data_IF_854036099143
#
_entry.id   IF_854036099143
#
_cell.length_a   1.000
_cell.length_b   1.000
_cell.length_c   1.000
_cell.angle_alpha   90.00
_cell.angle_beta   90.00
_cell.angle_gamma   90.00
#
_symmetry.space_group_name_H-M   'P 1'
#
loop_
_entity.id
_entity.type
_entity.pdbx_description
1 polymer ?
#
# COMPACT_ATOMS: atom_id res chain seq x y z
N UNK A 1 5.23 16.29 23.18
CA UNK A 1 5.28 17.12 21.53
C UNK A 1 6.06 16.43 20.50
N UNK A 2 5.15 15.78 20.26
CA UNK A 2 5.93 14.84 18.59
C UNK A 2 5.64 16.17 17.64
N UNK A 3 6.88 16.52 16.99
CA UNK A 3 6.72 17.60 16.33
C UNK A 3 6.61 17.10 14.91
N UNK A 4 6.20 15.95 14.61
CA UNK A 4 5.76 15.51 13.14
C UNK A 4 6.68 15.98 12.02
N UNK A 5 7.68 16.59 12.67
CA UNK A 5 8.54 17.36 11.35
C UNK A 5 9.38 16.82 10.41
N UNK A 6 10.22 15.69 10.86
CA UNK A 6 10.70 14.46 9.95
C UNK A 6 10.47 13.38 10.71
N UNK A 7 10.98 12.19 9.86
CA UNK A 7 10.72 10.90 10.49
C UNK A 7 11.49 10.26 9.13
N UNK A 8 12.43 8.81 9.64
CA UNK A 8 13.11 7.76 8.83
C UNK A 8 12.59 6.63 8.76
N UNK A 9 12.63 5.99 7.48
CA UNK A 9 12.34 4.33 7.38
C UNK A 9 13.27 3.67 7.64
N UNK A 10 14.08 3.27 7.84
CA UNK A 10 15.47 2.16 8.20
C UNK A 10 15.29 0.68 8.42
N UNK A 11 15.81 0.17 7.84
CA UNK A 11 15.98 -1.41 8.30
C UNK A 11 17.11 -1.85 9.52
N UNK A 12 16.47 -2.26 10.80
CA UNK A 12 17.18 -2.69 12.21
C UNK A 12 18.29 -3.84 11.25
N UNK A 13 19.79 -4.05 11.75
CA UNK A 13 21.14 -4.20 11.15
C UNK A 13 21.45 -5.28 12.22
N UNK A 14 21.08 -5.10 13.38
CA UNK A 14 21.56 -5.67 14.26
C UNK A 14 20.78 -6.89 14.63
N UNK A 15 21.30 -8.12 14.82
CA UNK A 15 20.72 -9.54 15.18
C UNK A 15 19.41 -10.00 16.02
N UNK A 16 19.87 -8.42 16.94
CA UNK A 16 18.70 -8.61 18.62
C UNK A 16 18.01 -7.56 18.63
N UNK A 17 17.11 -7.01 18.19
CA UNK A 17 16.66 -5.57 18.14
C UNK A 17 15.79 -5.51 19.46
N UNK A 18 15.37 -6.51 19.88
CA UNK A 18 14.04 -6.65 20.76
C UNK A 18 14.47 -6.12 22.48
N UNK A 19 15.93 -6.50 22.44
CA UNK A 19 16.27 -6.74 23.94
C UNK A 19 16.80 -5.28 24.14
N UNK A 20 16.26 -4.19 25.02
CA UNK A 20 16.83 -3.02 25.49
C UNK A 20 18.49 -2.75 24.82
N UNK A 21 18.26 -2.36 23.78
CA UNK A 21 19.55 -2.28 23.18
C UNK A 21 19.70 -1.11 22.09
N UNK A 22 20.71 -0.44 21.69
CA UNK A 22 20.81 0.07 20.03
C UNK A 22 20.42 0.04 19.35
N UNK A 23 19.67 0.59 18.64
CA UNK A 23 19.29 -0.36 17.28
C UNK A 23 20.25 0.42 16.28
N UNK A 24 20.79 -0.67 15.34
CA UNK A 24 21.84 -0.32 14.74
C UNK A 24 21.79 -0.17 13.08
N UNK A 25 21.84 0.68 12.22
CA UNK A 25 21.49 1.16 10.74
C UNK A 25 22.43 0.97 10.13
N UNK A 26 23.31 0.22 9.95
CA UNK A 26 24.07 0.07 8.71
C UNK A 26 23.21 -0.38 7.45
N UNK A 27 24.64 -0.45 6.38
CA UNK A 27 23.73 -0.88 5.15
C UNK A 27 22.53 -1.47 5.16
N UNK A 28 22.06 -2.05 5.38
CA UNK A 28 20.82 -3.25 6.01
C UNK A 28 20.79 -4.30 4.68
N UNK A 29 19.74 -4.78 4.11
CA UNK A 29 19.48 -5.76 3.29
C UNK A 29 18.31 -5.44 2.01
N UNK A 30 19.20 -5.28 0.98
CA UNK A 30 18.69 -5.76 -0.53
C UNK A 30 18.82 -3.69 -0.36
N UNK A 31 18.30 -3.38 -1.84
CA UNK A 31 17.88 -2.13 -2.43
C UNK A 31 17.63 -1.05 -2.15
N UNK A 32 17.39 0.15 -1.94
CA UNK A 32 18.84 0.58 -1.39
C UNK A 32 19.40 0.33 0.09
N UNK A 33 18.48 -0.54 0.85
CA UNK A 33 18.64 -0.97 1.93
C UNK A 33 18.19 0.58 2.87
N UNK A 34 19.34 0.34 4.02
CA UNK A 34 19.67 1.94 4.72
C UNK A 34 20.09 3.02 3.78
N UNK A 35 20.76 3.06 3.01
CA UNK A 35 21.44 3.98 1.68
C UNK A 35 21.03 5.23 1.79
N UNK A 36 21.36 6.41 1.62
CA UNK A 36 20.81 7.88 2.27
C UNK A 36 22.36 8.71 1.56
N UNK A 37 22.40 8.00 0.05
CA UNK A 37 23.85 9.58 -0.14
C UNK A 37 23.58 10.67 0.27
N UNK A 38 22.04 11.31 -0.12
CA UNK A 38 21.77 12.69 -0.26
C UNK A 38 21.45 13.13 1.25
N UNK A 39 22.17 12.72 1.92
CA UNK A 39 22.42 13.10 3.55
C UNK A 39 23.64 14.24 4.05
N UNK A 40 23.33 15.37 3.91
CA UNK A 40 24.78 16.54 3.70
C UNK A 40 25.23 16.00 5.42
N UNK A 41 25.06 14.99 6.56
CA UNK A 41 25.72 15.17 7.37
C UNK A 41 26.51 13.26 7.61
N UNK A 42 26.38 12.65 6.28
CA UNK A 42 26.73 11.36 6.08
C UNK A 42 27.93 11.37 4.92
N UNK A 43 28.59 12.20 4.33
CA UNK A 43 29.35 11.89 2.79
C UNK A 43 30.83 10.52 3.26
N UNK A 44 30.56 10.17 2.37
CA UNK A 44 30.96 9.08 2.20
C UNK A 44 30.40 7.83 1.44
N UNK A 45 31.63 6.27 1.71
CA UNK A 45 31.08 5.06 1.50
C UNK A 45 29.96 4.36 2.41
N UNK A 46 29.77 5.22 3.88
CA UNK A 46 28.79 4.45 4.59
C UNK A 46 28.10 5.55 4.91
N UNK A 47 26.97 6.02 3.48
CA UNK A 47 26.02 6.51 3.73
C UNK A 47 25.19 6.12 4.49
N UNK A 48 24.63 5.74 6.01
CA UNK A 48 23.73 5.35 6.33
C UNK A 48 22.75 5.86 7.20
N UNK A 49 23.68 7.43 7.46
CA UNK A 49 22.62 8.32 8.44
C UNK A 49 21.24 8.60 7.99
N UNK A 50 20.45 8.30 9.32
CA UNK A 50 19.20 9.19 9.52
C UNK A 50 19.00 10.69 8.86
N UNK A 51 17.81 10.93 8.79
CA UNK A 51 17.69 12.50 8.32
C UNK A 51 18.47 13.41 9.63
N UNK A 52 18.27 13.11 10.44
CA UNK A 52 18.66 14.06 11.84
C UNK A 52 19.50 13.28 12.93
N UNK A 53 20.02 13.87 14.09
CA UNK A 53 20.37 12.99 15.22
C UNK A 53 18.56 13.43 15.73
N UNK A 54 18.06 12.23 16.47
CA UNK A 54 16.62 11.60 17.19
C UNK A 54 17.25 11.87 18.97
N UNK A 55 16.24 12.75 19.48
CA UNK A 55 16.43 12.60 21.09
C UNK A 55 16.17 11.41 21.81
N UNK A 56 16.19 11.62 23.22
CA UNK A 56 15.69 10.20 24.13
C UNK A 56 14.21 10.06 23.81
N UNK A 57 12.99 11.26 23.44
CA UNK A 57 11.88 11.57 23.17
C UNK A 57 11.79 10.90 21.91
N UNK A 58 12.34 10.18 20.87
CA UNK A 58 12.32 9.80 19.96
C UNK A 58 11.30 8.09 20.20
N UNK A 59 10.29 8.05 18.79
CA UNK A 59 9.35 6.61 19.68
C UNK A 59 9.77 5.70 17.59
N UNK A 60 10.14 4.75 17.88
CA UNK A 60 10.26 3.81 16.95
C UNK A 60 8.93 2.95 16.93
N UNK A 61 8.66 2.77 15.71
CA UNK A 61 7.44 2.36 15.03
C UNK A 61 7.99 0.80 14.32
N UNK A 62 7.54 -0.37 14.32
CA UNK A 62 7.78 -1.28 13.26
C UNK A 62 6.53 -1.20 11.90
N UNK A 63 7.17 -1.21 10.68
CA UNK A 63 6.54 -1.07 9.62
C UNK A 63 5.49 -2.08 9.51
N UNK A 64 4.28 -1.79 9.32
CA UNK A 64 3.56 -2.92 9.03
C UNK A 64 3.24 -3.00 7.53
N UNK A 65 3.24 -4.45 6.82
CA UNK A 65 3.08 -5.04 5.60
C UNK A 65 1.79 -5.73 5.72
N UNK A 66 0.72 -5.19 4.79
CA UNK A 66 -0.43 -5.99 4.59
C UNK A 66 -0.65 -6.56 3.42
N UNK A 67 -1.07 -7.75 3.30
CA UNK A 67 -1.59 -8.66 2.00
C UNK A 67 -2.66 -8.94 2.20
N UNK A 68 -2.89 -8.10 0.91
CA UNK A 68 -4.53 -8.57 0.41
C UNK A 68 -4.45 -9.33 -0.51
N UNK A 69 -5.52 -10.33 -0.57
CA UNK A 69 -5.97 -11.48 -2.14
C UNK A 69 -7.19 -11.67 -1.88
N UNK A 70 -7.33 -12.21 -3.31
CA UNK A 70 -9.04 -12.89 -3.70
C UNK A 70 -8.90 -14.44 -3.45
N UNK A 71 -9.50 -15.03 -3.07
CA UNK A 71 -9.86 -16.43 -2.74
C UNK A 71 -10.65 -17.02 -2.81
N UNK A 72 -10.84 -18.47 -2.53
CA UNK A 72 -12.36 -19.26 -2.43
C UNK A 72 -12.26 -18.97 -0.68
N UNK A 73 -13.59 -18.40 -0.13
CA UNK A 73 -14.06 -17.80 1.47
C UNK A 73 -14.24 -19.07 1.84
N UNK A 74 -14.64 -19.39 3.69
CA UNK A 74 -14.99 -20.42 3.77
C UNK A 74 -16.41 -21.09 3.20
N UNK A 75 -17.60 -20.13 2.45
CA UNK A 75 -18.62 -20.58 2.34
C UNK A 75 -18.70 -21.07 0.83
N UNK A 76 -17.39 -20.79 0.26
CA UNK A 76 -17.34 -21.07 -1.35
C UNK A 76 -17.51 -20.13 -2.30
N UNK A 77 -17.30 -19.21 -1.42
CA UNK A 77 -17.69 -18.12 -2.81
C UNK A 77 -16.53 -16.95 -2.68
N UNK A 78 -16.04 -16.61 -4.00
CA UNK A 78 -14.86 -15.20 -3.56
C UNK A 78 -14.93 -14.54 -2.27
N UNK A 79 -14.14 -13.96 -1.77
CA UNK A 79 -13.59 -13.42 -0.24
C UNK A 79 -12.28 -12.76 -0.61
N UNK A 80 -12.36 -11.46 0.09
CA UNK A 80 -11.00 -10.64 0.01
C UNK A 80 -10.37 -11.38 1.74
N UNK A 81 -9.09 -11.70 1.18
CA UNK A 81 -7.98 -12.37 2.28
C UNK A 81 -7.40 -11.14 2.90
N UNK A 82 -6.85 -10.56 4.05
CA UNK A 82 -6.23 -10.00 4.74
C UNK A 82 -5.05 -10.73 5.41
N UNK A 83 -3.64 -10.89 5.17
CA UNK A 83 -2.48 -11.58 5.64
C UNK A 83 -3.15 -13.39 5.59
N UNK A 84 -3.42 -13.83 4.51
CA UNK A 84 -3.94 -14.76 4.40
C UNK A 84 -5.23 -15.23 5.22
N UNK A 85 -5.88 -14.57 6.23
CA UNK A 85 -7.26 -14.92 6.97
C UNK A 85 -8.03 -14.28 6.19
N UNK A 86 -9.53 -14.80 5.76
CA UNK A 86 -10.35 -14.22 5.49
C UNK A 86 -10.87 -13.22 6.16
N UNK A 87 -11.36 -11.80 5.59
CA UNK A 87 -11.33 -10.57 6.39
C UNK A 87 -12.71 -10.13 5.36
N UNK A 88 -12.83 -10.34 4.47
CA UNK A 88 -14.32 -9.64 3.84
C UNK A 88 -15.06 -10.86 2.92
N UNK A 89 -16.22 -11.44 2.82
CA UNK A 89 -16.67 -12.66 2.10
C UNK A 89 -17.42 -11.48 0.65
N UNK A 90 -17.85 -12.05 -0.32
CA UNK A 90 -18.49 -11.49 -1.87
C UNK A 90 -17.85 -10.18 -2.03
N UNK A 91 -16.44 -10.81 -1.90
CA UNK A 91 -15.54 -9.25 -2.86
C UNK A 91 -14.87 -10.49 -3.58
N UNK A 92 -15.14 -10.51 -4.71
CA UNK A 92 -14.86 -10.87 -6.17
C UNK A 92 -13.55 -10.05 -6.82
N UNK A 93 -13.77 -9.25 -6.44
CA UNK A 93 -12.31 -8.28 -6.81
C UNK A 93 -11.51 -7.10 -6.19
N UNK A 94 -10.87 -7.09 -6.02
CA UNK A 94 -10.08 -5.86 -5.46
C UNK A 94 -8.84 -5.38 -6.25
N UNK A 95 -8.82 -3.63 -6.46
CA UNK A 95 -7.72 -3.23 -7.06
C UNK A 95 -7.04 -1.94 -6.67
N UNK A 96 -5.82 -1.86 -6.75
CA UNK A 96 -5.11 -0.27 -6.12
C UNK A 96 -4.56 0.17 -7.25
N UNK A 97 -4.73 1.52 -7.66
CA UNK A 97 -3.99 2.73 -8.33
C UNK A 97 -3.43 3.46 -7.43
N UNK A 98 -1.84 3.61 -8.12
CA UNK A 98 -1.15 4.50 -7.41
C UNK A 98 -1.43 6.13 -8.17
N UNK A 99 -1.45 7.18 -7.29
CA UNK A 99 -1.71 8.04 -7.89
C UNK A 99 -0.18 9.28 -8.08
N UNK A 100 0.23 9.34 -9.17
CA UNK A 100 1.41 10.35 -9.36
C UNK A 100 1.29 12.03 -9.05
N UNK A 101 2.51 12.52 -8.74
CA UNK A 101 2.20 13.90 -8.94
C UNK A 101 3.77 13.97 -9.76
N UNK A 102 3.53 14.24 -10.60
CA UNK A 102 4.69 14.38 -11.99
C UNK A 102 5.28 15.94 -12.28
N UNK A 103 4.25 16.83 -11.33
CA UNK A 103 4.68 18.34 -11.83
C UNK A 103 5.03 19.33 -9.97
N UNK A 104 4.64 18.56 -9.61
CA UNK A 104 4.75 19.20 -8.17
C UNK A 104 3.76 20.01 -7.80
N UNK A 105 2.43 19.85 -8.22
CA UNK A 105 1.45 20.53 -7.67
C UNK A 105 0.71 20.19 -6.65
N UNK A 106 1.10 19.28 -5.95
CA UNK A 106 0.78 18.28 -4.66
C UNK A 106 -1.08 17.60 -5.41
N UNK A 107 -1.11 17.71 -6.76
CA UNK A 107 -2.29 16.80 -6.54
C UNK A 107 -2.00 15.42 -8.14
N UNK A 108 -2.86 14.43 -7.85
CA UNK A 108 -2.08 13.23 -8.97
C UNK A 108 -2.38 13.48 -9.99
N UNK A 109 -1.58 14.12 -11.27
CA UNK A 109 -1.81 14.03 -12.99
C UNK A 109 -2.45 12.71 -12.90
N UNK A 110 -2.28 11.37 -12.71
CA UNK A 110 -2.58 10.34 -13.21
C UNK A 110 -2.58 8.87 -12.25
N UNK A 111 -3.36 7.99 -12.48
CA UNK A 111 -3.21 6.48 -11.44
C UNK A 111 -3.11 5.33 -12.33
N UNK A 112 -2.61 4.72 -11.61
CA UNK A 112 -1.58 3.27 -12.07
C UNK A 112 -1.17 2.08 -11.74
N UNK A 113 -1.22 1.38 -11.91
CA UNK A 113 -0.92 0.24 -11.26
C UNK A 113 0.58 -0.11 -10.59
N UNK A 114 0.68 -0.98 -9.49
CA UNK A 114 1.73 -0.51 -9.19
C UNK A 114 3.46 -1.11 -9.69
N UNK A 115 3.40 -1.70 -10.74
CA UNK A 115 4.39 -2.10 -11.74
C UNK A 115 4.34 -1.36 -12.88
N UNK A 116 3.88 -0.05 -12.73
CA UNK A 116 3.81 0.99 -14.00
C UNK A 116 4.28 2.05 -13.32
N UNK A 117 4.31 2.18 -11.57
CA UNK A 117 4.84 3.74 -11.02
C UNK A 117 6.35 3.84 -11.16
N UNK A 118 6.52 5.07 -11.98
CA UNK A 118 7.74 5.33 -12.38
C UNK A 118 8.57 5.68 -11.12
N UNK A 119 8.40 6.20 -10.45
CA UNK A 119 9.24 6.26 -9.25
C UNK A 119 7.87 6.58 -8.18
N UNK A 120 8.22 5.70 -7.33
CA UNK A 120 7.56 6.19 -5.82
C UNK A 120 7.35 7.00 -4.93
N UNK A 121 8.40 7.66 -5.08
CA UNK A 121 8.56 8.62 -4.28
C UNK A 121 7.83 10.17 -5.06
N UNK A 122 7.17 10.00 -5.75
CA UNK A 122 6.00 10.88 -6.65
C UNK A 122 4.77 10.18 -6.20
N UNK A 123 4.35 8.83 -5.58
CA UNK A 123 3.05 8.89 -5.28
C UNK A 123 2.54 9.66 -4.25
N UNK A 124 1.09 10.57 -4.47
CA UNK A 124 0.72 11.24 -3.64
C UNK A 124 -0.86 10.93 -2.90
N UNK A 125 -1.65 10.18 -3.69
CA UNK A 125 -2.93 9.18 -3.45
C UNK A 125 -2.86 7.85 -3.69
N UNK A 126 -3.77 6.98 -3.09
CA UNK A 126 -4.14 6.04 -4.00
C UNK A 126 -5.86 6.10 -3.93
N UNK A 127 -5.76 5.16 -5.16
CA UNK A 127 -7.14 5.08 -5.34
C UNK A 127 -7.75 2.87 -5.49
N UNK A 128 -8.26 2.92 -4.26
CA UNK A 128 -8.94 1.52 -4.27
C UNK A 128 -10.61 1.35 -5.04
N UNK A 129 -10.47 0.35 -5.09
CA UNK A 129 -11.84 -0.54 -5.90
C UNK A 129 -12.17 -1.47 -5.63
N UNK A 130 -13.19 -1.82 -4.81
CA UNK A 130 -13.75 -3.41 -4.35
C UNK A 130 -15.01 -3.74 -5.65
N UNK A 131 -15.18 -4.57 -5.66
CA UNK A 131 -16.37 -5.66 -6.35
C UNK A 131 -16.65 -6.54 -5.30
N UNK A 132 -18.28 -5.91 -5.22
CA UNK A 132 -18.73 -7.21 -4.36
C UNK A 132 -19.71 -7.95 -5.24
N UNK A 133 -20.45 -9.20 -4.68
CA UNK A 133 -21.33 -9.42 -5.40
C UNK A 133 -22.51 -10.30 -5.01
N UNK A 134 -23.79 -10.36 -5.21
CA UNK A 134 -24.63 -11.42 -3.79
C UNK A 134 -24.12 -12.93 -4.34
N UNK A 135 -24.63 -13.12 -3.16
CA UNK A 135 -24.68 -14.70 -2.59
C UNK A 135 -25.32 -15.78 -3.36
N UNK A 136 -26.59 -15.54 -4.03
CA UNK A 136 -27.19 -16.01 -4.91
C UNK A 136 -26.82 -15.41 -6.39
N UNK A 137 -27.14 -16.87 -7.32
CA UNK A 137 -27.28 -16.52 -8.96
C UNK A 137 -29.27 -16.08 -8.94
N UNK A 138 -28.71 -15.91 -10.15
CA UNK A 138 -30.60 -15.82 -10.64
C UNK A 138 -30.74 -14.65 -10.11
N UNK A 139 -30.39 -13.50 -10.13
CA UNK A 139 -31.02 -12.08 -9.09
C UNK A 139 -31.23 -11.24 -10.15
N UNK A 140 -30.65 -11.42 -11.53
CA UNK A 140 -31.46 -10.87 -12.61
C UNK A 140 -31.58 -12.11 -14.01
N UNK A 141 -32.20 -11.68 -14.89
CA UNK A 141 -32.74 -12.07 -15.78
C UNK A 141 -31.81 -12.18 -17.04
N UNK A 142 -31.44 -13.61 -17.05
CA UNK A 142 -30.17 -13.91 -17.79
C UNK A 142 -28.97 -13.07 -17.56
N UNK A 143 -28.49 -12.67 -18.55
CA UNK A 143 -26.91 -12.88 -17.75
C UNK A 143 -26.50 -11.17 -17.24
N UNK A 144 -26.06 -11.33 -15.60
CA UNK A 144 -25.83 -10.05 -15.13
C UNK A 144 -25.23 -8.58 -16.02
N UNK A 145 -25.36 -7.14 -15.78
CA UNK A 145 -25.15 -6.27 -16.60
C UNK A 145 -23.34 -6.25 -16.67
N UNK A 146 -23.05 -5.94 -17.63
CA UNK A 146 -21.80 -5.20 -17.30
C UNK A 146 -21.17 -3.90 -16.38
N UNK A 147 -19.96 -4.31 -15.96
CA UNK A 147 -19.81 -2.89 -14.73
C UNK A 147 -18.23 -2.58 -15.35
N UNK A 148 -17.92 -1.47 -14.97
CA UNK A 148 -16.75 -0.65 -14.73
C UNK A 148 -15.97 -0.39 -13.56
N UNK A 149 -14.94 -1.49 -13.37
CA UNK A 149 -13.91 -1.36 -12.35
C UNK A 149 -13.00 -0.22 -13.05
N UNK A 150 -12.40 0.90 -12.24
CA UNK A 150 -11.17 1.73 -12.71
C UNK A 150 -10.75 1.94 -14.29
N UNK A 151 -12.11 2.15 -15.01
CA UNK A 151 -12.25 2.45 -16.67
C UNK A 151 -11.90 0.81 -17.24
N UNK A 152 -11.86 0.06 -16.41
CA UNK A 152 -11.67 -1.44 -17.10
C UNK A 152 -13.49 -1.91 -17.11
N UNK A 153 -13.77 -2.32 -18.46
CA UNK A 153 -15.36 -2.87 -18.21
C UNK A 153 -15.12 -4.37 -18.32
N UNK A 154 -16.35 -5.22 -17.28
CA UNK A 154 -15.93 -6.33 -17.01
C UNK A 154 -17.52 -6.77 -17.64
N UNK A 155 -17.38 -8.11 -18.46
CA UNK A 155 -18.88 -8.42 -18.57
C UNK A 155 -18.75 -9.76 -18.18
N UNK A 156 -20.08 -10.26 -16.66
CA UNK A 156 -20.07 -11.25 -16.36
C UNK A 156 -20.86 -12.32 -17.00
N UNK A 157 -20.10 -13.86 -16.83
CA UNK A 157 -21.51 -14.73 -17.75
C UNK A 157 -22.24 -15.46 -16.45
N UNK A 158 -22.17 -15.09 -15.68
CA UNK A 158 -23.34 -15.13 -14.81
C UNK A 158 -24.44 -14.46 -14.53
N UNK A 159 -25.63 -14.33 -13.39
CA UNK A 159 -26.59 -14.18 -13.25
C UNK A 159 -26.88 -12.97 -11.56
N UNK A 160 -25.05 -12.54 -11.00
CA UNK A 160 -25.22 -11.87 -9.98
C UNK A 160 -25.38 -10.64 -10.01
N UNK A 161 -25.53 -10.54 -8.80
CA UNK A 161 -25.58 -8.63 -8.66
C UNK A 161 -24.19 -8.47 -8.59
N UNK A 162 -24.16 -7.31 -8.78
CA UNK A 162 -22.86 -6.57 -8.49
C UNK A 162 -22.41 -5.40 -8.06
N UNK A 163 -22.12 -4.74 -7.08
CA UNK A 163 -21.70 -3.48 -6.54
C UNK A 163 -20.09 -2.94 -6.33
N UNK A 164 -19.65 -1.56 -7.60
CA UNK A 164 -18.19 -1.86 -7.26
C UNK A 164 -18.64 -0.26 -6.68
N UNK A 165 -17.44 -0.33 -5.19
CA UNK A 165 -17.14 0.35 -4.66
C UNK A 165 -15.90 0.95 -4.86
N UNK A 166 -15.64 2.45 -4.74
CA UNK A 166 -14.48 2.94 -4.71
C UNK A 166 -14.24 3.82 -4.38
N UNK A 167 -12.80 4.38 -3.58
CA UNK A 167 -12.26 5.05 -2.64
C UNK A 167 -10.99 5.66 -3.11
N UNK A 168 -10.64 6.85 -2.92
CA UNK A 168 -9.50 7.71 -2.77
C UNK A 168 -8.94 8.07 -1.95
N UNK A 169 -7.89 8.07 -1.29
CA UNK A 169 -6.93 8.50 -0.34
C UNK A 169 -5.85 9.24 -0.47
N UNK A 170 -5.45 10.22 0.24
CA UNK A 170 -4.58 10.86 -0.05
C UNK A 170 -3.01 10.64 1.34
N UNK A 171 -2.12 10.03 0.70
CA UNK A 171 -1.05 9.60 1.48
C UNK A 171 -0.31 10.87 2.49
N UNK A 172 -0.62 11.30 3.74
CA UNK A 172 -0.88 12.15 4.91
C UNK A 172 0.84 12.59 4.64
N UNK A 173 1.74 11.61 4.46
CA UNK A 173 3.14 12.27 4.55
C UNK A 173 3.87 13.04 3.36
N UNK A 174 3.22 13.35 2.74
CA UNK A 174 3.31 13.49 1.37
C UNK A 174 2.19 14.86 0.95
N UNK A 175 1.71 15.34 1.72
CA UNK A 175 0.75 17.04 1.40
C UNK A 175 1.28 18.10 1.90
#
# INVERSE_FOLDING_TARGET
VSDCSRGDIFQISNANPSGAGVLAHNTGSGSPGNYNATNPGCPGANAHCLSKIYGADASVFIAQKIDYSIGAGSEGEPALFRNGVEFLDGVENFQVLYGEDTNGSRSANYYVPANQVVDMLRVISIRVAIVTRSYDDNLVDGVAPAYSMLGVNVSPADSRLRQVYTSTVTVRNRL
#
